data_IF_484285771655
#
_entry.id   IF_484285771655
#
_cell.length_a   1.000
_cell.length_b   1.000
_cell.length_c   1.000
_cell.angle_alpha   90.00
_cell.angle_beta   90.00
_cell.angle_gamma   90.00
#
_symmetry.space_group_name_H-M   'P 1'
#
loop_
_entity.id
_entity.type
_entity.pdbx_description
1 polymer ?
#
# COMPACT_ATOMS: atom_id res chain seq x y z
N UNK A 1 -18.67 -19.53 6.85
CA UNK A 1 -17.47 -18.90 7.89
C UNK A 1 -16.39 -18.87 6.56
N UNK A 2 -16.67 -17.44 5.68
CA UNK A 2 -16.12 -17.59 4.70
C UNK A 2 -14.24 -17.18 4.53
N UNK A 3 -14.35 -16.44 5.92
CA UNK A 3 -13.21 -15.95 6.37
C UNK A 3 -12.28 -16.61 7.00
N UNK A 4 -12.78 -17.67 7.53
CA UNK A 4 -11.46 -19.09 8.08
C UNK A 4 -11.14 -19.64 6.56
N UNK A 5 -12.09 -20.33 5.89
CA UNK A 5 -11.80 -20.77 4.38
C UNK A 5 -10.88 -20.09 3.78
N UNK A 6 -10.85 -18.94 3.55
CA UNK A 6 -9.91 -17.74 3.17
C UNK A 6 -8.11 -17.68 3.82
N UNK A 7 -8.68 -17.86 5.14
CA UNK A 7 -7.41 -18.00 6.07
C UNK A 7 -6.65 -19.55 5.45
N UNK A 8 -7.42 -20.65 5.36
CA UNK A 8 -6.78 -21.53 5.43
C UNK A 8 -6.14 -21.78 4.11
N UNK A 9 -7.05 -21.36 3.32
CA UNK A 9 -6.47 -21.66 1.94
C UNK A 9 -5.19 -21.11 1.33
N UNK A 10 -5.11 -20.41 2.27
CA UNK A 10 -3.66 -19.45 1.88
C UNK A 10 -3.15 -19.87 2.54
N UNK A 11 -2.87 -20.33 4.00
CA UNK A 11 -1.51 -20.88 4.72
C UNK A 11 -1.12 -22.23 4.83
N UNK A 12 -2.56 -22.64 4.59
CA UNK A 12 -2.20 -24.36 4.59
C UNK A 12 -2.44 -24.88 3.05
N UNK A 13 -3.05 -24.71 2.20
CA UNK A 13 -3.42 -25.51 0.89
C UNK A 13 -2.83 -24.52 -0.05
N UNK A 14 -1.63 -23.51 0.32
CA UNK A 14 -0.80 -22.13 -0.70
C UNK A 14 -1.77 -21.68 -1.43
N UNK A 15 -3.05 -21.61 -1.52
CA UNK A 15 -4.19 -21.12 -2.63
C UNK A 15 -4.27 -19.53 -2.54
N UNK A 16 -3.59 -18.89 -2.85
CA UNK A 16 -3.63 -17.37 -3.00
C UNK A 16 -5.02 -16.68 -3.62
N UNK A 17 -5.86 -17.54 -4.48
CA UNK A 17 -6.84 -17.11 -5.28
C UNK A 17 -8.29 -17.19 -4.60
N UNK A 18 -8.07 -16.75 -3.57
CA UNK A 18 -9.25 -15.83 -2.40
C UNK A 18 -9.30 -14.43 -2.31
N UNK A 19 -10.13 -13.59 -1.81
CA UNK A 19 -9.97 -12.59 -1.91
C UNK A 19 -9.02 -11.70 -0.65
N UNK A 20 -8.58 -12.69 0.31
CA UNK A 20 -7.75 -12.44 1.77
C UNK A 20 -6.60 -12.67 1.14
N UNK A 21 -6.36 -14.14 0.10
CA UNK A 21 -5.29 -14.09 -0.24
C UNK A 21 -4.57 -13.61 -1.55
N UNK A 22 -5.45 -12.91 -2.12
CA UNK A 22 -4.64 -12.29 -2.83
C UNK A 22 -4.12 -10.67 -2.54
N UNK A 23 -4.80 -10.19 -1.07
CA UNK A 23 -4.58 -8.65 -0.31
C UNK A 23 -3.11 -9.16 0.74
N UNK A 24 -3.16 -10.50 1.12
CA UNK A 24 -1.88 -10.77 1.74
C UNK A 24 -1.02 -11.34 0.34
N UNK A 25 -0.67 -11.29 -0.47
CA UNK A 25 0.43 -11.43 -1.86
C UNK A 25 0.79 -10.25 -2.05
N UNK A 26 0.15 -8.94 -1.90
CA UNK A 26 -0.20 -7.95 -2.15
C UNK A 26 0.86 -7.31 -0.75
N UNK A 27 0.60 -7.60 0.27
CA UNK A 27 0.91 -6.91 1.76
C UNK A 27 2.46 -7.13 1.90
N UNK A 28 2.60 -8.99 1.19
CA UNK A 28 3.91 -9.48 1.08
C UNK A 28 4.85 -8.68 0.59
N UNK A 29 4.22 -8.78 -1.04
CA UNK A 29 4.94 -8.01 -2.32
C UNK A 29 5.31 -6.35 -2.00
N UNK A 30 4.70 -5.44 -1.43
CA UNK A 30 4.71 -4.62 -0.76
C UNK A 30 6.24 -4.50 0.30
N UNK A 31 5.59 -5.00 1.19
CA UNK A 31 6.97 -5.33 2.56
C UNK A 31 8.57 -6.11 1.97
N UNK A 32 8.54 -6.51 0.74
CA UNK A 32 9.61 -6.92 0.28
C UNK A 32 10.12 -5.31 -0.04
N UNK A 33 9.58 -5.14 -0.90
CA UNK A 33 9.77 -3.96 -1.56
C UNK A 33 9.96 -2.55 -0.35
N UNK A 34 9.82 -2.53 0.29
CA UNK A 34 10.05 -1.83 1.49
C UNK A 34 11.44 -1.71 2.32
N UNK A 35 11.84 -3.21 2.48
CA UNK A 35 13.06 -3.69 2.94
C UNK A 35 14.08 -3.48 1.99
N UNK A 36 13.51 -3.75 0.43
CA UNK A 36 14.47 -3.06 0.28
C UNK A 36 15.35 -2.09 -0.31
N UNK A 37 14.08 -0.54 -0.08
CA UNK A 37 14.31 0.46 -0.09
C UNK A 37 13.06 0.91 1.08
N UNK A 38 14.06 0.75 2.17
CA UNK A 38 12.86 1.64 3.43
C UNK A 38 12.73 3.17 3.88
N UNK A 39 13.87 3.57 3.17
CA UNK A 39 13.47 5.33 3.26
C UNK A 39 13.15 5.78 2.21
N UNK A 40 12.96 5.39 1.21
CA UNK A 40 12.38 6.35 -0.58
C UNK A 40 11.81 5.37 -1.10
N UNK A 41 11.30 4.67 -0.88
CA UNK A 41 10.51 3.20 -1.82
C UNK A 41 11.21 3.15 -2.84
N UNK A 42 10.97 2.50 -3.66
CA UNK A 42 11.25 2.05 -5.38
C UNK A 42 10.60 2.99 -6.43
N UNK A 43 9.60 3.94 -6.01
CA UNK A 43 9.21 4.76 -6.94
C UNK A 43 7.78 4.21 -7.61
N UNK A 44 6.80 5.24 -8.22
CA UNK A 44 5.50 4.73 -8.91
C UNK A 44 6.29 4.14 -9.87
N UNK A 45 7.22 4.03 -10.88
CA UNK A 45 7.86 3.41 -12.13
C UNK A 45 8.09 2.17 -11.62
N UNK A 46 8.70 2.21 -10.68
CA UNK A 46 9.37 0.68 -10.11
C UNK A 46 8.66 -0.40 -9.51
N UNK A 47 7.46 -0.42 -9.38
CA UNK A 47 6.10 -1.27 -8.83
C UNK A 47 5.83 -1.92 -9.62
N UNK A 48 5.55 -2.01 -11.07
CA UNK A 48 4.89 -3.15 -11.59
C UNK A 48 6.04 -3.92 -12.26
N UNK A 49 7.09 -3.02 -12.41
CA UNK A 49 7.93 -4.08 -12.71
C UNK A 49 9.05 -4.97 -11.47
N UNK A 50 8.63 -5.07 -10.53
CA UNK A 50 9.12 -5.22 -9.38
C UNK A 50 7.78 -6.59 -9.21
N UNK A 51 6.88 -6.30 -9.25
CA UNK A 51 5.66 -6.91 -9.08
C UNK A 51 5.89 -8.28 -10.48
N UNK A 52 5.99 -7.73 -11.74
CA UNK A 52 6.40 -8.84 -12.26
C UNK A 52 7.33 -9.53 -11.95
N UNK A 53 8.95 -8.98 -11.72
CA UNK A 53 9.53 -10.15 -11.08
C UNK A 53 9.60 -10.68 -10.19
N UNK A 54 8.68 -10.41 -8.87
CA UNK A 54 8.18 -11.36 -7.97
C UNK A 54 7.80 -12.62 -7.98
N UNK A 55 6.44 -12.21 -9.45
CA UNK A 55 5.98 -13.20 -9.72
C UNK A 55 6.63 -14.33 -10.75
N UNK A 56 7.51 -13.61 -11.40
CA UNK A 56 8.72 -14.59 -12.50
C UNK A 56 9.45 -15.25 -11.77
N UNK A 57 9.89 -14.60 -10.07
CA UNK A 57 10.60 -16.14 -9.42
C UNK A 57 9.60 -16.77 -8.35
N UNK A 58 8.54 -17.05 -8.54
CA UNK A 58 7.83 -17.92 -7.83
C UNK A 58 7.31 -17.14 -6.58
N UNK A 59 8.13 -16.15 -6.26
CA UNK A 59 7.94 -15.18 -4.73
C UNK A 59 6.45 -14.82 -4.38
N UNK A 60 5.79 -14.77 -5.33
CA UNK A 60 4.20 -14.31 -5.43
C UNK A 60 3.56 -14.89 -6.29
N UNK A 61 2.24 -14.83 -5.84
CA UNK A 61 1.01 -15.28 -6.96
C UNK A 61 1.00 -14.73 -8.12
N UNK A 62 0.63 -15.15 -9.21
CA UNK A 62 0.29 -14.81 -10.30
C UNK A 62 -0.86 -13.94 -10.57
N UNK A 63 -1.88 -14.58 -9.95
CA UNK A 63 -3.05 -13.56 -9.64
C UNK A 63 -3.16 -11.99 -9.42
N UNK A 64 -3.31 -11.11 -10.22
CA UNK A 64 -3.68 -9.69 -9.65
C UNK A 64 -1.93 -9.02 -9.49
N UNK A 65 -1.29 -9.32 -10.19
CA UNK A 65 -0.13 -8.51 -10.05
C UNK A 65 0.13 -7.57 -11.10
N UNK A 66 -0.99 -7.12 -11.80
CA UNK A 66 -0.51 -6.07 -12.74
C UNK A 66 -2.16 -5.26 -11.95
N UNK A 67 -1.97 -4.56 -10.74
CA UNK A 67 -2.62 -3.78 -10.39
C UNK A 67 -1.85 -2.33 -10.28
N UNK A 68 -2.58 -1.33 -9.85
CA UNK A 68 -2.35 -0.10 -10.00
C UNK A 68 -2.08 0.49 -8.39
N UNK A 69 -2.35 -0.37 -7.57
CA UNK A 69 -2.55 -0.35 -6.10
C UNK A 69 -2.74 -1.56 -5.13
N UNK A 70 -1.35 -1.62 -4.31
CA UNK A 70 -1.60 -2.90 -3.23
C UNK A 70 -2.86 -2.87 -2.68
N UNK A 71 -3.63 -2.85 -2.77
CA UNK A 71 -4.78 -2.78 -1.75
C UNK A 71 -5.02 -2.41 -0.57
N UNK A 72 -3.82 -1.38 0.35
CA UNK A 72 -3.51 -0.66 1.56
C UNK A 72 -2.65 0.41 0.98
N UNK A 73 -3.47 1.52 1.52
CA UNK A 73 -2.08 2.88 1.27
C UNK A 73 -1.01 2.76 2.02
N UNK A 74 -1.40 2.21 3.01
CA UNK A 74 0.34 1.81 3.98
C UNK A 74 0.92 1.25 3.44
N UNK A 75 0.71 0.32 2.84
CA UNK A 75 1.59 -1.19 2.16
C UNK A 75 1.64 -0.31 0.90
N UNK A 76 0.94 0.34 -0.05
CA UNK A 76 1.46 0.64 -1.14
C UNK A 76 2.64 2.16 -0.97
N UNK A 77 2.26 3.24 -0.47
CA UNK A 77 3.00 3.90 0.68
C UNK A 77 4.29 3.71 0.82
N UNK A 78 4.38 2.48 1.65
CA UNK A 78 5.48 2.09 2.05
C UNK A 78 6.52 1.38 1.39
N UNK A 79 6.39 0.40 0.41
CA UNK A 79 6.69 0.36 -1.19
C UNK A 79 7.09 1.01 -2.14
N UNK A 80 6.41 2.34 -2.53
CA UNK A 80 6.43 3.34 -3.50
C UNK A 80 7.34 4.78 -2.68
N UNK A 81 6.97 4.65 -1.49
CA UNK A 81 7.41 6.19 -1.02
C UNK A 81 8.53 5.90 0.32
N UNK A 82 8.71 4.44 0.62
CA UNK A 82 9.21 4.32 1.89
C UNK A 82 8.77 5.34 3.48
N UNK A 83 9.67 4.90 4.51
CA UNK A 83 8.82 5.47 5.47
C UNK A 83 8.54 7.05 5.56
N UNK A 84 9.31 7.49 4.70
CA UNK A 84 9.31 9.59 4.47
C UNK A 84 7.65 9.42 3.92
N UNK A 85 7.48 8.25 2.82
CA UNK A 85 5.82 8.61 2.67
C UNK A 85 5.01 8.46 3.66
N UNK A 86 5.21 6.91 4.66
CA UNK A 86 3.95 7.01 5.64
C UNK A 86 4.41 8.01 6.71
N UNK A 87 5.36 8.63 6.83
CA UNK A 87 5.35 10.10 7.78
C UNK A 87 4.49 10.86 7.42
N UNK A 88 4.27 11.11 6.25
CA UNK A 88 3.95 12.26 5.04
C UNK A 88 2.30 11.76 5.29
N UNK A 89 2.00 10.82 5.18
CA UNK A 89 0.89 10.15 4.58
C UNK A 89 -0.15 10.40 6.35
N UNK A 90 0.94 9.82 7.10
CA UNK A 90 -0.04 9.94 9.07
C UNK A 90 0.06 11.40 9.41
N UNK A 91 1.13 12.50 9.02
CA UNK A 91 0.78 13.87 9.18
C UNK A 91 -0.33 14.28 8.72
N UNK A 92 -0.11 14.00 7.40
CA UNK A 92 -1.96 14.20 6.12
C UNK A 92 -3.19 13.50 7.31
N UNK A 93 -2.97 12.45 7.63
CA UNK A 93 -4.45 12.24 8.26
C UNK A 93 -4.76 12.70 9.45
N UNK A 94 -3.58 12.82 10.82
CA UNK A 94 -3.56 13.46 11.63
C UNK A 94 -3.96 14.88 11.41
N UNK A 95 -3.66 15.68 10.44
CA UNK A 95 -3.68 16.68 10.18
C UNK A 95 -5.37 17.25 10.08
N UNK A 96 -6.05 16.48 9.17
CA UNK A 96 -7.44 16.14 8.14
C UNK A 96 -8.09 15.39 9.76
N UNK A 97 -7.99 14.88 10.78
CA UNK A 97 -8.54 14.50 11.71
C UNK A 97 -8.72 15.73 13.00
N UNK A 98 -7.59 16.41 13.39
CA UNK A 98 -7.32 17.88 14.39
C UNK A 98 -7.93 18.85 13.35
N UNK A 99 -8.13 19.15 12.27
CA UNK A 99 -9.30 20.24 11.73
C UNK A 99 -10.50 19.87 11.82
N UNK A 100 -10.86 18.73 11.35
CA UNK A 100 -12.52 18.00 11.91
C UNK A 100 -12.87 18.13 13.33
N UNK A 101 -11.67 17.84 14.16
CA UNK A 101 -12.19 17.57 15.65
C UNK A 101 -12.54 19.46 15.73
N UNK A 102 -11.68 20.34 15.37
CA UNK A 102 -11.62 21.69 15.78
C UNK A 102 -12.75 22.31 15.33
N UNK A 103 -13.46 21.78 14.17
CA UNK A 103 -14.38 22.46 13.58
C UNK A 103 -13.59 23.61 12.38
N UNK A 104 -12.09 23.34 12.31
CA UNK A 104 -11.91 24.59 11.10
C UNK A 104 -11.89 23.94 9.57
N UNK A 105 -12.83 24.24 9.16
CA UNK A 105 -12.90 23.51 7.49
C UNK A 105 -12.06 24.16 6.85
N UNK A 106 -12.66 25.98 6.62
CA UNK A 106 -11.75 26.31 5.88
C UNK A 106 -10.00 26.20 5.60
N UNK A 107 -9.58 26.07 6.82
CA UNK A 107 -7.84 25.42 6.61
C UNK A 107 -7.23 23.93 6.45
N UNK A 108 -8.52 23.59 6.66
CA UNK A 108 -8.33 22.02 5.91
C UNK A 108 -8.43 22.15 4.43
N UNK A 109 -9.15 23.03 4.08
CA UNK A 109 -9.23 22.87 2.22
C UNK A 109 -8.09 23.23 2.05
N UNK A 110 -7.63 24.66 2.19
CA UNK A 110 -6.01 25.13 2.11
C UNK A 110 -4.96 24.50 2.04
N UNK A 111 -4.99 23.25 3.31
CA UNK A 111 -3.74 21.92 3.60
C UNK A 111 -4.31 20.97 1.53
N UNK A 112 -5.25 21.00 2.21
CA UNK A 112 -5.67 19.71 1.12
C UNK A 112 -4.87 20.44 -0.20
N UNK A 113 -5.28 21.23 -0.89
CA UNK A 113 -4.59 22.51 -1.86
C UNK A 113 -3.44 22.14 -2.33
N UNK A 114 -2.76 22.41 -0.64
CA UNK A 114 -1.43 22.67 -0.98
C UNK A 114 -0.31 21.58 -1.06
N UNK A 115 -1.20 20.28 -0.35
CA UNK A 115 -0.73 18.97 -0.68
C UNK A 115 -1.16 18.51 -2.09
N UNK A 116 -1.77 18.60 -2.67
CA UNK A 116 -2.17 18.53 -3.94
C UNK A 116 -1.02 18.95 -5.18
N UNK A 117 -0.68 20.12 -4.76
CA UNK A 117 -0.21 21.25 -5.52
C UNK A 117 1.54 20.64 -5.31
N UNK A 118 1.94 20.16 -4.32
CA UNK A 118 3.21 19.68 -4.12
C UNK A 118 3.37 18.14 -4.27
N UNK A 119 2.41 17.80 -4.74
CA UNK A 119 2.60 16.47 -5.12
C UNK A 119 2.11 15.57 -6.41
N UNK A 120 1.45 16.61 -7.04
CA UNK A 120 1.42 16.74 -8.60
C UNK A 120 2.41 17.39 -9.39
#
# INVERSE_FOLDING_TARGET
MAIFDDIYQYFINNNADTSLGTRFEFWRAGWIMFIENPILGIGEGGIQERLESLVAHEIASDRGMTVPQLHSDIIDTLARRGLLGVISLLLLYVGFASAFAKKRYTRMIMYALVCWLLVA
#
